data_IF_178025318404
#
_entry.id   IF_178025318404
#
_cell.length_a   1.000
_cell.length_b   1.000
_cell.length_c   1.000
_cell.angle_alpha   90.00
_cell.angle_beta   90.00
_cell.angle_gamma   90.00
#
_symmetry.space_group_name_H-M   'P 1'
#
loop_
_entity.id
_entity.type
_entity.pdbx_description
1 polymer ?
#
# COMPACT_ATOMS: atom_id res chain seq x y z
N UNK A 1 -8.23 -8.84 4.44
CA UNK A 1 -8.13 -9.56 5.82
C UNK A 1 -7.46 -8.35 6.45
N UNK A 2 -6.26 -7.89 6.07
CA UNK A 2 -5.30 -7.35 6.98
C UNK A 2 -5.20 -5.75 6.68
N UNK A 3 -5.70 -5.35 5.75
CA UNK A 3 -6.01 -3.99 5.91
C UNK A 3 -6.97 -3.02 6.27
N UNK A 4 -7.34 -1.81 6.04
CA UNK A 4 -8.45 -1.20 6.78
C UNK A 4 -9.69 -1.24 5.71
N UNK A 5 -10.26 -2.27 6.34
CA UNK A 5 -11.67 -2.88 5.28
C UNK A 5 -12.83 -1.80 6.31
N UNK A 6 -13.84 -1.28 5.55
CA UNK A 6 -13.72 -2.01 4.03
C UNK A 6 -12.65 -1.53 2.52
N UNK A 7 -12.04 -0.49 2.65
CA UNK A 7 -11.70 0.45 2.14
C UNK A 7 -10.12 -0.68 1.59
N UNK A 8 -10.12 -1.58 0.91
CA UNK A 8 -9.13 -2.71 0.39
C UNK A 8 -9.32 -2.99 -0.42
N UNK A 9 -8.36 -3.73 -1.63
CA UNK A 9 -8.50 -4.36 -2.78
C UNK A 9 -9.46 -5.95 -2.49
N UNK A 10 -9.95 -6.75 -3.36
CA UNK A 10 -10.03 -8.06 -3.24
C UNK A 10 -9.67 -9.27 -3.33
N UNK A 11 -8.07 -8.67 -3.10
CA UNK A 11 -7.16 -9.63 -3.31
C UNK A 11 -5.90 -9.80 -2.10
N UNK A 12 -4.96 -10.58 -1.94
CA UNK A 12 -4.60 -10.68 -0.84
C UNK A 12 -3.03 -10.25 -1.21
N UNK A 13 -2.25 -9.18 -0.58
CA UNK A 13 -1.03 -8.27 -1.85
C UNK A 13 -0.26 -8.72 -0.23
N UNK A 14 -0.28 -9.43 0.48
CA UNK A 14 0.76 -9.99 1.53
C UNK A 14 1.31 -11.43 0.96
N UNK A 15 2.33 -11.75 1.75
CA UNK A 15 3.18 -12.79 1.04
C UNK A 15 2.69 -14.09 0.87
N UNK A 16 1.57 -14.31 1.79
CA UNK A 16 1.04 -15.63 1.95
C UNK A 16 0.20 -15.70 0.48
N UNK A 17 -0.11 -14.20 -0.28
CA UNK A 17 -0.86 -14.70 -1.32
C UNK A 17 0.08 -15.06 -2.36
N UNK A 18 0.90 -14.93 -2.17
CA UNK A 18 2.22 -15.60 -3.26
C UNK A 18 2.18 -17.17 -3.20
N UNK A 19 1.68 -17.62 -2.16
CA UNK A 19 1.60 -19.04 -2.23
C UNK A 19 0.44 -19.63 -2.96
N UNK A 20 -0.61 -19.31 -2.30
CA UNK A 20 -2.06 -19.30 -2.53
C UNK A 20 -2.26 -19.30 -4.00
N UNK A 21 -1.71 -17.80 -4.69
CA UNK A 21 -2.10 -17.56 -6.78
C UNK A 21 -0.60 -18.50 -7.13
N UNK A 22 0.32 -18.78 -6.90
CA UNK A 22 1.18 -19.97 -7.27
C UNK A 22 1.32 -21.09 -7.56
N UNK A 23 0.44 -21.36 -6.38
CA UNK A 23 0.56 -22.73 -6.03
C UNK A 23 2.11 -23.08 -5.42
N UNK A 24 2.86 -22.46 -5.13
CA UNK A 24 4.25 -23.09 -4.76
C UNK A 24 4.01 -22.90 -3.41
N UNK A 25 4.55 -24.19 -2.66
CA UNK A 25 4.53 -24.01 -1.02
C UNK A 25 5.29 -23.02 -0.47
N UNK A 26 5.12 -22.76 0.98
CA UNK A 26 5.97 -21.64 2.00
C UNK A 26 7.66 -21.77 2.13
N UNK A 27 7.68 -23.12 1.83
CA UNK A 27 9.08 -23.27 1.97
C UNK A 27 10.06 -23.41 0.83
N UNK A 28 9.52 -22.89 -0.39
CA UNK A 28 10.03 -22.45 -1.42
C UNK A 28 10.24 -20.69 -1.53
N UNK A 29 9.61 -20.15 -0.77
CA UNK A 29 10.27 -18.70 -0.37
C UNK A 29 11.60 -18.58 0.34
N UNK A 30 12.42 -17.68 -0.46
CA UNK A 30 13.71 -17.80 0.46
C UNK A 30 13.98 -16.44 1.11
N UNK A 31 12.93 -15.18 0.60
CA UNK A 31 13.68 -14.07 0.85
C UNK A 31 12.17 -13.13 0.78
N UNK A 32 11.53 -12.15 1.76
CA UNK A 32 10.60 -11.28 1.55
C UNK A 32 11.27 -10.08 1.88
N UNK A 33 11.10 -8.81 0.68
CA UNK A 33 11.72 -7.71 0.80
C UNK A 33 10.87 -6.83 1.32
N UNK A 34 10.33 -6.07 2.31
CA UNK A 34 8.97 -4.79 2.32
C UNK A 34 9.64 -3.81 1.66
N UNK A 35 8.75 -3.02 0.62
CA UNK A 35 9.12 -1.83 0.59
C UNK A 35 8.04 -0.62 1.34
N UNK A 36 8.89 -0.05 1.58
CA UNK A 36 8.41 1.42 2.40
C UNK A 36 8.61 2.59 1.85
N UNK A 37 7.82 3.64 1.67
CA UNK A 37 8.01 5.16 1.69
C UNK A 37 8.45 5.70 2.52
N UNK A 38 9.32 6.73 2.71
CA UNK A 38 10.09 7.90 3.52
C UNK A 38 8.24 8.18 4.28
N UNK A 39 7.62 8.43 3.69
CA UNK A 39 6.42 9.17 4.28
C UNK A 39 5.56 7.72 3.61
N UNK A 40 3.88 7.98 4.24
CA UNK A 40 2.37 7.46 3.62
C UNK A 40 1.73 8.27 2.75
N UNK A 41 1.13 7.29 1.70
CA UNK A 41 0.09 8.11 0.91
C UNK A 41 -0.98 6.96 0.78
N UNK A 42 -2.06 7.32 0.42
CA UNK A 42 -3.48 6.32 -0.32
C UNK A 42 -3.91 7.60 -0.82
N UNK A 43 -4.60 6.73 -1.75
CA UNK A 43 -5.56 6.70 -2.96
C UNK A 43 -6.57 6.36 -2.50
N UNK A 44 -7.97 7.59 -2.52
CA UNK A 44 -9.55 6.70 -2.05
C UNK A 44 -9.49 7.34 -0.68
N UNK A 45 -10.94 6.87 -0.22
CA UNK A 45 -11.10 6.90 1.67
C UNK A 45 -11.11 5.76 2.21
N UNK A 46 -10.96 6.55 3.48
CA UNK A 46 -10.75 5.51 4.49
C UNK A 46 -9.81 6.47 5.46
N UNK A 47 -9.73 5.61 6.35
CA UNK A 47 -8.94 6.32 7.63
C UNK A 47 -8.01 6.62 7.33
N UNK A 48 -7.20 7.48 7.78
CA UNK A 48 -5.24 7.68 7.37
C UNK A 48 -4.98 8.84 8.94
N UNK A 49 -4.45 7.96 10.20
CA UNK A 49 -4.51 8.31 11.32
C UNK A 49 -3.37 9.66 10.68
N UNK A 50 -2.46 9.71 10.05
CA UNK A 50 -1.12 10.77 9.56
C UNK A 50 -1.71 11.66 8.67
N UNK A 51 -2.73 11.86 7.95
CA UNK A 51 -2.92 12.86 6.72
C UNK A 51 -2.53 13.94 7.29
N UNK A 52 -2.05 14.98 6.22
CA UNK A 52 -1.64 16.46 6.50
C UNK A 52 -2.98 17.01 5.53
N UNK A 53 -3.46 17.64 6.15
CA UNK A 53 -4.46 18.81 5.48
C UNK A 53 -4.21 20.20 5.28
N UNK A 54 -2.47 20.25 5.63
CA UNK A 54 -2.38 21.48 5.36
C UNK A 54 -1.18 21.69 4.15
N UNK A 55 -0.54 23.11 4.35
CA UNK A 55 0.84 23.44 3.48
C UNK A 55 2.00 22.08 3.30
N UNK A 56 2.21 21.38 4.60
CA UNK A 56 3.06 20.63 4.67
C UNK A 56 2.64 19.31 3.44
N UNK A 57 1.52 18.89 3.99
CA UNK A 57 0.88 18.10 2.89
C UNK A 57 0.83 18.05 1.54
N UNK A 58 0.46 19.72 1.16
CA UNK A 58 0.43 19.94 -0.26
C UNK A 58 1.88 19.68 -0.66
N UNK A 59 3.60 19.88 -0.56
CA UNK A 59 4.81 19.88 -0.49
C UNK A 59 5.18 18.31 -1.10
N UNK A 60 4.56 17.23 0.10
CA UNK A 60 4.71 15.92 -0.14
C UNK A 60 4.63 15.67 -1.46
N UNK A 61 2.94 16.18 -1.57
CA UNK A 61 2.63 15.56 -3.27
C UNK A 61 3.34 16.08 -3.99
N UNK A 62 3.45 17.52 -4.21
CA UNK A 62 3.90 18.10 -5.71
C UNK A 62 6.01 17.52 -4.95
N UNK A 63 6.54 17.69 -4.43
CA UNK A 63 7.92 16.79 -4.55
C UNK A 63 7.91 15.69 -4.94
N UNK A 64 6.98 14.57 -4.25
CA UNK A 64 6.61 13.09 -4.25
C UNK A 64 6.34 13.17 -5.81
N UNK A 65 5.52 14.02 -6.40
CA UNK A 65 4.86 13.47 -7.52
C UNK A 65 3.56 12.29 -7.38
N UNK A 66 3.01 12.92 -6.05
CA UNK A 66 1.65 11.81 -5.86
C UNK A 66 0.60 12.11 -6.62
N UNK A 67 0.62 12.16 -7.61
CA UNK A 67 -0.67 12.16 -8.81
C UNK A 67 -0.93 10.52 -9.15
N UNK A 68 -2.00 10.70 -10.05
CA UNK A 68 -2.37 9.24 -10.00
C UNK A 68 -2.08 9.56 -11.66
N UNK A 69 -1.73 8.37 -12.39
CA UNK A 69 -1.39 8.36 -14.05
C UNK A 69 -2.78 8.13 -15.00
N UNK A 70 -3.81 7.33 -13.64
CA UNK A 70 -5.26 7.41 -14.67
C UNK A 70 -6.37 8.73 -13.24
N UNK A 71 -7.51 9.19 -13.79
CA UNK A 71 -8.14 9.43 -12.41
C UNK A 71 -9.47 8.54 -12.29
#
# INVERSE_FOLDING_TARGET
DHGTYPFVTSSNPTAGGACVGTGIGPRYLSRIVGITKAYTTRVGAGPFPTELTDELGDKLVDIGREFGTVT
#
